data_IF_769723768239
#
_entry.id   IF_769723768239
#
_cell.length_a   1.000
_cell.length_b   1.000
_cell.length_c   1.000
_cell.angle_alpha   90.00
_cell.angle_beta   90.00
_cell.angle_gamma   90.00
#
_symmetry.space_group_name_H-M   'P 1'
#
loop_
_entity.id
_entity.type
_entity.pdbx_description
1 polymer ?
#
# COMPACT_ATOMS: atom_id res chain seq x y z
N UNK A 1 9.87 9.65 4.16
CA UNK A 1 8.96 10.17 4.32
C UNK A 1 8.78 9.34 5.88
N UNK A 2 8.21 9.90 7.31
CA UNK A 2 8.41 9.34 8.39
C UNK A 2 7.33 8.88 8.17
N UNK A 3 7.30 7.52 8.53
CA UNK A 3 5.82 6.41 8.96
C UNK A 3 5.62 6.48 10.68
N UNK A 4 4.60 6.59 11.13
CA UNK A 4 4.60 6.44 12.67
C UNK A 4 2.98 5.25 12.32
N UNK A 5 3.03 3.66 13.01
CA UNK A 5 1.75 3.05 13.63
C UNK A 5 0.88 4.15 14.44
N UNK A 6 0.00 4.11 14.24
CA UNK A 6 -1.07 4.52 15.11
C UNK A 6 -2.41 3.48 15.68
N UNK A 7 -2.71 3.26 16.67
CA UNK A 7 -3.83 2.45 17.03
C UNK A 7 -5.36 3.36 17.67
N UNK A 8 -6.26 3.71 16.40
CA UNK A 8 -7.59 4.01 17.34
C UNK A 8 -8.51 3.19 18.02
N UNK A 9 -9.58 3.23 18.67
CA UNK A 9 -10.29 2.12 19.55
C UNK A 9 -11.17 1.32 18.50
N UNK A 10 -11.49 2.03 16.93
CA UNK A 10 -12.20 1.22 15.81
C UNK A 10 -11.13 0.62 14.43
N UNK A 11 -9.48 1.26 14.80
CA UNK A 11 -8.90 0.78 13.75
C UNK A 11 -7.31 0.98 13.64
N UNK A 12 -6.79 0.73 13.20
CA UNK A 12 -5.52 0.41 12.82
C UNK A 12 -4.92 1.58 11.43
N UNK A 13 -3.79 2.08 12.03
CA UNK A 13 -3.30 2.97 10.52
C UNK A 13 -1.49 3.25 10.98
N UNK A 14 -1.35 3.62 9.74
CA UNK A 14 -0.02 4.54 9.59
C UNK A 14 -0.08 5.50 9.68
N UNK A 15 0.71 6.26 10.07
CA UNK A 15 0.33 8.45 9.71
C UNK A 15 2.12 8.51 8.97
N UNK A 16 1.80 9.36 7.73
CA UNK A 16 3.17 9.34 7.40
C UNK A 16 2.68 10.73 7.50
N UNK A 17 3.98 11.90 7.31
CA UNK A 17 4.61 12.74 7.85
C UNK A 17 5.57 13.46 6.70
N UNK A 18 5.50 14.32 5.62
CA UNK A 18 6.64 14.90 5.22
C UNK A 18 8.22 15.19 5.67
N UNK A 19 9.05 14.88 5.21
CA UNK A 19 10.74 15.19 6.01
C UNK A 19 10.50 16.90 5.72
N UNK A 20 11.31 17.47 6.43
CA UNK A 20 11.99 19.05 5.86
C UNK A 20 12.02 19.17 4.12
N UNK A 21 13.17 17.88 4.00
CA UNK A 21 13.46 18.17 2.55
C UNK A 21 13.08 18.07 1.69
N UNK A 22 11.94 17.38 1.59
CA UNK A 22 10.88 16.55 0.77
C UNK A 22 9.24 17.41 1.40
N UNK A 23 9.12 18.96 0.74
CA UNK A 23 7.99 19.44 1.17
C UNK A 23 6.80 19.04 0.21
N UNK A 24 5.53 18.49 0.33
CA UNK A 24 4.56 18.18 -0.29
C UNK A 24 3.96 16.70 -0.42
N UNK A 25 5.23 15.74 -0.24
CA UNK A 25 5.15 14.70 -0.24
C UNK A 25 3.90 13.88 -0.23
N UNK A 26 3.15 14.24 1.22
CA UNK A 26 2.53 13.68 1.94
C UNK A 26 0.99 14.07 1.04
N UNK A 27 0.61 15.38 0.75
CA UNK A 27 -0.16 15.83 0.17
C UNK A 27 -0.35 15.23 -1.59
N UNK A 28 1.28 14.95 -2.09
CA UNK A 28 1.05 14.56 -3.37
C UNK A 28 0.86 13.03 -3.55
N UNK A 29 0.39 12.21 -2.21
CA UNK A 29 0.55 10.58 -2.22
C UNK A 29 -1.19 10.92 -2.27
N UNK A 30 -1.36 11.84 -1.25
CA UNK A 30 -3.06 11.56 -1.13
C UNK A 30 -3.92 11.92 -2.51
N UNK A 31 -2.71 12.98 -3.55
CA UNK A 31 -4.12 13.46 -4.70
C UNK A 31 -3.71 11.91 -5.35
N UNK A 32 -2.75 11.37 -5.80
CA UNK A 32 -2.52 10.52 -6.03
C UNK A 32 -3.10 8.96 -5.91
N UNK A 33 -3.57 8.91 -4.74
CA UNK A 33 -4.60 7.73 -4.17
C UNK A 33 -5.96 8.03 -4.02
N UNK A 34 -6.02 9.01 -4.08
CA UNK A 34 -7.75 9.74 -4.47
C UNK A 34 -7.84 9.45 -6.26
N UNK A 35 -6.70 9.94 -7.27
CA UNK A 35 -6.98 9.08 -8.74
C UNK A 35 -7.26 7.64 -8.55
N UNK A 36 -6.51 6.74 -8.05
CA UNK A 36 -6.46 5.31 -7.78
C UNK A 36 -7.86 5.13 -7.51
N UNK A 37 -8.22 5.55 -6.41
CA UNK A 37 -9.98 5.41 -6.17
C UNK A 37 -10.98 5.55 -7.08
N UNK A 38 -10.44 6.57 -7.65
CA UNK A 38 -11.69 7.31 -8.92
C UNK A 38 -11.54 6.14 -10.27
N UNK A 39 -10.28 5.45 -10.62
CA UNK A 39 -10.27 5.08 -11.81
C UNK A 39 -10.19 3.18 -12.01
N UNK A 40 -9.96 2.91 -10.25
CA UNK A 40 -9.91 1.70 -9.90
C UNK A 40 -11.30 0.87 -9.80
N UNK A 41 -12.22 -0.08 -10.11
CA UNK A 41 -13.19 -0.82 -9.54
C UNK A 41 -12.57 -1.23 -8.55
N UNK A 42 -13.27 -0.89 -7.17
CA UNK A 42 -12.80 -0.85 -5.94
C UNK A 42 -12.75 -2.57 -6.13
N UNK A 43 -11.69 -3.34 -4.96
CA UNK A 43 -11.62 -3.03 -4.24
C UNK A 43 -9.74 -2.43 -3.88
N UNK A 44 -9.12 -2.60 -4.39
CA UNK A 44 -7.62 -2.23 -4.38
C UNK A 44 -6.66 -1.46 -3.39
N UNK A 45 -7.68 -0.41 -3.22
CA UNK A 45 -6.82 1.09 -2.85
C UNK A 45 -7.62 0.98 -1.50
N UNK A 46 -6.22 1.57 -0.58
CA UNK A 46 -6.66 1.75 0.83
C UNK A 46 -6.96 2.61 1.19
N UNK A 47 -8.24 2.81 1.93
CA UNK A 47 -8.51 3.67 2.70
C UNK A 47 -7.61 5.00 3.40
N UNK A 48 -7.16 6.10 3.16
CA UNK A 48 -6.54 7.06 3.17
C UNK A 48 -7.42 8.20 3.14
N UNK A 49 -6.98 9.51 4.48
CA UNK A 49 -6.69 10.68 4.53
C UNK A 49 -6.14 11.49 4.85
N UNK A 50 -6.01 13.04 4.41
CA UNK A 50 -4.92 13.69 4.21
C UNK A 50 -5.62 14.82 5.80
N UNK A 51 -4.35 14.83 6.93
CA UNK A 51 -5.20 15.55 8.65
C UNK A 51 -4.04 16.63 9.02
N UNK A 52 -4.32 17.08 9.66
CA UNK A 52 -3.77 18.46 9.87
C UNK A 52 -3.08 18.45 11.38
N UNK A 53 -2.28 18.52 11.88
CA UNK A 53 -1.47 18.81 13.20
C UNK A 53 -2.12 20.01 14.06
N UNK A 54 -1.58 20.56 15.22
CA UNK A 54 -2.57 21.68 15.53
C UNK A 54 -1.59 22.79 15.03
N UNK A 55 -0.90 22.92 14.22
CA UNK A 55 0.30 23.82 13.56
C UNK A 55 -0.15 24.29 12.39
N UNK A 56 -0.99 23.17 11.69
CA UNK A 56 -1.35 23.20 10.34
C UNK A 56 -0.47 22.56 9.47
N UNK A 57 0.18 21.66 10.18
CA UNK A 57 1.00 20.63 9.40
C UNK A 57 0.35 19.57 9.04
N UNK A 58 0.50 19.05 7.65
CA UNK A 58 -0.05 17.79 6.88
C UNK A 58 0.44 16.66 6.95
N UNK A 59 -0.26 15.88 7.16
CA UNK A 59 -0.09 14.13 7.58
C UNK A 59 -0.76 13.55 6.57
N UNK A 60 -0.62 12.34 6.23
CA UNK A 60 -1.65 11.06 5.60
C UNK A 60 -1.84 10.43 6.20
N UNK A 61 -2.89 9.58 6.67
CA UNK A 61 -3.35 8.82 7.74
C UNK A 61 -3.72 7.96 6.64
N UNK A 62 -3.60 6.56 7.00
CA UNK A 62 -3.69 5.41 6.17
C UNK A 62 -4.49 4.12 6.72
N UNK A 63 -5.34 3.98 6.54
CA UNK A 63 -6.28 2.55 7.31
C UNK A 63 -5.28 1.12 6.75
N UNK A 64 -4.73 0.65 7.99
CA UNK A 64 -3.68 -0.47 7.89
C UNK A 64 -4.58 -1.74 6.94
N UNK A 65 -5.01 -2.14 6.22
CA UNK A 65 -5.30 -3.52 5.71
C UNK A 65 -4.90 -4.93 5.61
N UNK A 66 -3.76 -5.13 6.72
CA UNK A 66 -3.18 -5.73 7.19
C UNK A 66 -3.73 -6.23 8.46
N UNK A 67 -4.60 -5.86 8.92
CA UNK A 67 -5.12 -5.56 10.52
C UNK A 67 -7.20 -5.14 10.70
N UNK A 68 -7.71 -5.38 11.60
CA UNK A 68 -9.16 -5.50 11.82
C UNK A 68 -9.17 -5.60 12.89
N UNK A 69 -10.67 -5.37 13.89
CA UNK A 69 -11.10 -4.84 14.74
C UNK A 69 -12.04 -5.86 14.42
N UNK A 70 -12.52 -7.12 15.19
CA UNK A 70 -14.03 -7.77 15.26
C UNK A 70 -14.82 -7.55 15.58
N UNK A 71 -16.34 -8.16 15.65
CA UNK A 71 -17.50 -7.23 15.71
C UNK A 71 -17.32 -7.53 17.87
N UNK A 72 -16.42 -8.24 18.48
CA UNK A 72 -16.53 -8.44 19.72
C UNK A 72 -15.01 -7.73 20.37
N UNK A 73 -14.73 -6.49 19.62
CA UNK A 73 -13.58 -5.41 19.84
C UNK A 73 -12.59 -6.44 19.79
N UNK A 74 -11.77 -7.39 19.17
CA UNK A 74 -10.60 -7.99 18.97
C UNK A 74 -9.95 -8.02 18.45
N UNK A 75 -8.57 -7.31 18.32
CA UNK A 75 -7.47 -7.15 17.39
C UNK A 75 -6.86 -8.17 16.15
N UNK A 76 -7.00 -8.15 15.35
CA UNK A 76 -6.96 -9.38 14.34
C UNK A 76 -5.46 -8.76 13.60
N UNK A 77 -4.58 -9.57 13.25
CA UNK A 77 -4.00 -9.53 12.21
C UNK A 77 -3.49 -10.57 11.07
N UNK A 78 -3.33 -9.61 10.06
CA UNK A 78 -3.55 -10.70 8.95
C UNK A 78 -1.59 -10.60 7.94
N UNK A 79 -1.54 -12.16 7.70
CA UNK A 79 0.01 -12.07 7.25
C UNK A 79 -0.26 -11.64 6.04
N UNK A 80 0.75 -10.79 5.94
CA UNK A 80 1.50 -9.75 4.64
C UNK A 80 2.41 -9.63 4.10
N UNK A 81 2.69 -10.05 3.12
CA UNK A 81 4.08 -10.06 2.41
C UNK A 81 4.61 -9.44 1.26
N UNK A 82 5.54 -8.42 1.15
CA UNK A 82 6.04 -7.81 -0.05
C UNK A 82 6.42 -8.65 -1.17
N UNK A 83 6.83 -7.92 -2.50
CA UNK A 83 7.04 -9.02 -3.48
C UNK A 83 8.78 -9.56 -2.91
N UNK A 84 9.36 -8.75 -2.17
CA UNK A 84 11.28 -9.01 -2.30
C UNK A 84 11.16 -10.03 -1.10
N UNK A 85 10.11 -9.82 0.25
CA UNK A 85 9.93 -10.68 0.86
C UNK A 85 9.63 -12.31 0.22
N UNK A 86 8.99 -12.32 -0.94
CA UNK A 86 8.36 -13.58 -1.75
C UNK A 86 9.12 -14.00 -2.22
N UNK A 87 10.15 -13.19 -3.21
CA UNK A 87 11.32 -13.55 -3.68
C UNK A 87 12.57 -13.95 -2.89
N UNK A 88 12.79 -13.78 -1.68
CA UNK A 88 13.86 -14.43 -0.31
C UNK A 88 14.63 -13.25 -0.79
N UNK A 89 14.71 -11.80 -1.07
CA UNK A 89 15.51 -11.05 -1.26
C UNK A 89 15.50 -10.03 -0.40
N UNK A 90 16.96 -8.79 0.04
CA UNK A 90 16.67 -7.93 1.35
C UNK A 90 15.80 -6.98 0.08
N UNK A 91 15.23 -6.02 1.67
CA UNK A 91 14.58 -4.77 1.22
C UNK A 91 15.33 -3.75 0.35
N UNK A 92 17.07 -3.84 -0.10
CA UNK A 92 17.55 -2.97 -0.56
C UNK A 92 17.03 -3.01 -2.03
N UNK A 93 16.88 -4.83 -3.03
CA UNK A 93 16.70 -5.11 -3.98
C UNK A 93 15.46 -4.81 -4.52
N UNK A 94 14.88 -3.85 -3.83
CA UNK A 94 12.97 -3.55 -4.07
C UNK A 94 12.89 -2.97 -5.75
N UNK A 95 14.41 -2.22 -5.93
CA UNK A 95 14.12 -2.00 -7.40
C UNK A 95 15.09 -2.99 -8.30
N UNK A 96 15.65 -3.98 -8.10
CA UNK A 96 16.25 -4.68 -8.71
C UNK A 96 15.20 -5.81 -9.46
N UNK A 97 14.47 -5.97 -8.94
CA UNK A 97 12.76 -6.66 -8.70
C UNK A 97 11.94 -6.44 -10.48
N UNK A 98 12.02 -7.23 -11.29
CA UNK A 98 10.88 -6.24 -12.46
C UNK A 98 9.53 -6.86 -12.05
N UNK A 99 8.39 -6.08 -12.94
CA UNK A 99 7.08 -6.73 -12.54
C UNK A 99 6.45 -8.14 -12.98
N UNK A 100 7.39 -8.59 -13.53
CA UNK A 100 7.49 -10.02 -14.25
C UNK A 100 7.83 -11.07 -12.83
N UNK A 101 8.90 -10.95 -12.66
CA UNK A 101 8.95 -11.54 -11.51
C UNK A 101 8.41 -11.49 -9.70
N UNK A 102 7.84 -10.43 -9.95
CA UNK A 102 7.25 -9.90 -8.63
C UNK A 102 5.64 -10.70 -9.34
N UNK A 103 4.90 -10.77 -10.44
CA UNK A 103 4.06 -11.58 -10.44
C UNK A 103 4.13 -12.94 -10.88
N UNK A 104 5.31 -13.54 -11.26
CA UNK A 104 5.82 -15.17 -11.46
C UNK A 104 5.34 -15.11 -9.88
N UNK A 105 6.27 -14.49 -8.80
CA UNK A 105 6.09 -15.31 -7.47
C UNK A 105 5.14 -15.14 -6.93
N UNK A 106 4.18 -14.28 -6.81
CA UNK A 106 2.63 -13.85 -6.36
C UNK A 106 2.10 -14.51 -6.82
N UNK A 107 1.85 -15.31 -8.16
CA UNK A 107 1.14 -16.25 -8.88
C UNK A 107 1.52 -17.48 -8.11
N UNK A 108 2.19 -17.61 -7.85
CA UNK A 108 3.11 -18.81 -7.40
C UNK A 108 2.25 -19.45 -5.96
N UNK A 109 2.16 -18.43 -5.01
CA UNK A 109 1.92 -18.27 -4.08
C UNK A 109 0.46 -18.95 -3.89
N UNK A 110 -0.64 -18.13 -4.61
CA UNK A 110 -1.94 -17.98 -4.45
C UNK A 110 -2.35 -20.02 -4.69
N UNK A 111 -3.55 -20.19 -3.98
CA UNK A 111 -3.99 -21.61 -3.95
C UNK A 111 -4.54 -21.60 -5.51
N UNK A 112 -5.44 -20.85 -6.20
CA UNK A 112 -5.46 -20.71 -7.49
C UNK A 112 -5.32 -19.85 -8.12
N UNK A 113 -4.35 -20.08 -9.26
CA UNK A 113 -3.67 -19.36 -10.29
C UNK A 113 -4.74 -18.60 -10.98
N UNK A 114 -5.70 -19.67 -11.50
CA UNK A 114 -6.40 -19.01 -12.57
C UNK A 114 -7.28 -18.36 -12.14
N UNK A 115 -7.73 -18.17 -11.31
CA UNK A 115 -8.79 -16.98 -10.26
C UNK A 115 -8.14 -16.05 -10.04
N UNK A 116 -7.09 -16.40 -9.53
CA UNK A 116 -5.97 -14.56 -9.22
C UNK A 116 -5.17 -14.28 -9.97
N UNK A 117 -4.93 -14.93 -11.35
CA UNK A 117 -4.33 -14.12 -12.57
C UNK A 117 -5.01 -12.73 -13.32
N UNK A 118 -6.21 -13.19 -13.70
CA UNK A 118 -7.50 -12.27 -14.34
C UNK A 118 -7.69 -11.31 -13.19
N UNK A 119 -7.63 -11.02 -12.02
CA UNK A 119 -7.63 -9.95 -10.91
C UNK A 119 -6.64 -9.16 -10.67
N UNK A 120 -4.61 -9.96 -10.73
CA UNK A 120 -3.79 -9.67 -10.49
C UNK A 120 -3.50 -8.49 -11.96
N UNK A 121 -3.70 -8.94 -13.00
CA UNK A 121 -3.04 -8.68 -14.42
C UNK A 121 -4.52 -7.63 -14.84
N UNK A 122 -5.68 -7.52 -14.31
CA UNK A 122 -6.74 -6.64 -14.20
C UNK A 122 -6.05 -5.28 -13.96
N UNK A 123 -5.59 -5.56 -12.34
CA UNK A 123 -5.59 -4.80 -11.78
C UNK A 123 -3.90 -3.78 -12.26
N UNK A 124 -2.68 -4.48 -13.12
CA UNK A 124 -2.12 -3.94 -13.37
C UNK A 124 -1.87 -3.38 -15.16
N UNK A 125 -3.34 -3.84 -16.00
CA UNK A 125 -3.56 -3.83 -17.54
C UNK A 125 -4.52 -2.55 -17.70
N UNK A 126 -4.26 -1.56 -16.03
CA UNK A 126 -5.22 -0.69 -16.02
C UNK A 126 -4.77 0.97 -16.63
N UNK A 127 -3.40 0.62 -16.62
CA UNK A 127 -1.94 1.57 -17.29
C UNK A 127 -0.84 1.50 -17.02
N UNK A 128 -0.02 1.13 -18.35
CA UNK A 128 1.64 1.10 -18.41
C UNK A 128 2.05 -0.02 -17.00
N UNK A 129 2.81 -0.37 -17.60
CA UNK A 129 3.79 -1.29 -16.90
C UNK A 129 4.92 -0.22 -16.17
N UNK A 130 5.23 1.23 -16.93
CA UNK A 130 6.86 1.82 -15.93
C UNK A 130 6.52 2.53 -14.65
N UNK A 131 5.22 2.49 -14.22
CA UNK A 131 4.78 3.58 -13.38
C UNK A 131 3.89 2.51 -12.08
N UNK A 132 3.66 1.35 -12.32
CA UNK A 132 2.74 0.25 -11.67
C UNK A 132 3.74 0.66 -10.36
N UNK A 133 4.87 0.46 -10.21
CA UNK A 133 5.67 0.23 -8.81
C UNK A 133 5.49 1.13 -7.73
N UNK A 134 4.72 2.11 -7.77
CA UNK A 134 4.37 2.60 -6.69
C UNK A 134 2.80 2.45 -6.07
N UNK A 135 2.37 1.22 -7.11
CA UNK A 135 0.65 1.62 -6.17
C UNK A 135 0.39 0.25 -5.51
N UNK A 136 1.42 -0.57 -5.62
CA UNK A 136 1.00 -2.30 -5.02
C UNK A 136 2.15 -2.37 -4.05
N UNK A 137 3.64 -1.78 -4.09
CA UNK A 137 4.73 -1.68 -3.15
C UNK A 137 5.33 -0.66 -2.54
N UNK A 138 4.07 0.39 -2.28
CA UNK A 138 4.64 1.67 -0.92
C UNK A 138 4.56 1.60 0.13
N UNK A 139 4.52 -0.03 0.54
CA UNK A 139 4.53 -0.14 2.07
C UNK A 139 6.07 -0.15 2.14
N UNK A 140 7.06 -0.36 1.41
CA UNK A 140 8.70 -0.20 1.64
C UNK A 140 9.20 0.75 1.01
N UNK A 141 8.55 2.32 0.66
CA UNK A 141 8.91 3.27 0.42
C UNK A 141 9.12 4.72 1.18
N UNK A 142 10.08 4.18 2.32
CA UNK A 142 10.51 5.13 3.08
C UNK A 142 11.25 6.17 2.42
#
# INVERSE_FOLDING_TARGET
MLTIPLQSNEDFYLLKVSPPEYPHVVENEAFFLTIAHGIHASPGVVSHRLVHDATGRPGLLIRRFDRYVDEHGAAHRLAVEDACQLNNRYPADKYNLTAEQCAHVILRQVFSTRLAAPKFFGSLSTHGLPEMGIYTLKICQS
#
